data_IF_858380712134
#
_entry.id   IF_858380712134
#
_cell.length_a   1.000
_cell.length_b   1.000
_cell.length_c   1.000
_cell.angle_alpha   90.00
_cell.angle_beta   90.00
_cell.angle_gamma   90.00
#
_symmetry.space_group_name_H-M   'P 1'
#
loop_
_entity.id
_entity.type
_entity.pdbx_description
1 polymer ?
#
# COMPACT_ATOMS: atom_id res chain seq x y z
N UNK A 1 4.87 -14.20 -20.41
CA UNK A 1 4.27 -14.97 -19.94
C UNK A 1 4.43 -14.48 -18.85
N UNK A 2 3.48 -13.55 -18.50
CA UNK A 2 3.42 -12.53 -16.76
C UNK A 2 2.38 -13.63 -15.93
N UNK A 3 3.39 -14.53 -15.22
CA UNK A 3 3.37 -14.92 -14.17
C UNK A 3 2.23 -14.03 -13.19
N UNK A 4 0.79 -14.56 -13.46
CA UNK A 4 0.10 -13.90 -12.61
C UNK A 4 -0.12 -14.71 -11.31
N UNK A 5 0.02 -13.93 -9.68
CA UNK A 5 0.13 -14.94 -8.58
C UNK A 5 -1.62 -14.77 -8.06
N UNK A 6 -2.25 -14.86 -8.62
CA UNK A 6 -3.45 -14.71 -8.68
C UNK A 6 -4.35 -15.27 -7.35
N UNK A 7 -3.32 -16.50 -6.79
CA UNK A 7 -3.87 -17.36 -5.58
C UNK A 7 -3.13 -16.28 -4.44
N UNK A 8 -2.18 -15.21 -4.32
CA UNK A 8 -1.12 -15.03 -4.12
C UNK A 8 -2.34 -13.84 -2.43
N UNK A 9 -1.93 -14.75 -1.56
CA UNK A 9 -3.15 -14.07 -0.40
C UNK A 9 -2.10 -12.83 0.55
N UNK A 10 -0.77 -13.36 0.76
CA UNK A 10 0.31 -12.99 1.79
C UNK A 10 1.19 -11.53 1.10
N UNK A 11 1.58 -10.59 0.65
CA UNK A 11 2.29 -10.04 0.42
C UNK A 11 3.40 -9.13 1.13
N UNK A 12 4.90 -10.03 1.46
CA UNK A 12 5.37 -9.51 2.26
C UNK A 12 6.64 -8.70 1.49
N UNK A 13 7.39 -7.51 1.48
CA UNK A 13 8.15 -6.74 1.11
C UNK A 13 8.93 -5.82 2.02
N UNK A 14 10.15 -6.33 2.40
CA UNK A 14 11.18 -5.30 3.60
C UNK A 14 12.90 -5.48 2.98
N UNK A 15 13.44 -4.33 4.01
CA UNK A 15 14.57 -4.36 3.69
C UNK A 15 14.87 -4.08 2.36
N UNK A 16 14.06 -3.54 1.15
CA UNK A 16 14.32 -3.00 -0.28
C UNK A 16 14.52 -1.77 -0.60
N UNK A 17 15.95 -1.62 -0.13
CA UNK A 17 16.39 0.04 -0.45
C UNK A 17 16.21 0.32 -1.89
N UNK A 18 16.52 -0.59 -3.09
CA UNK A 18 16.19 -0.39 -4.45
C UNK A 18 14.70 -0.55 -5.02
N UNK A 19 13.98 -0.96 -4.19
CA UNK A 19 13.15 -0.70 -4.96
C UNK A 19 11.87 0.63 -4.69
N UNK A 20 11.94 0.66 -5.78
CA UNK A 20 11.04 2.05 -6.44
C UNK A 20 9.55 2.16 -6.48
N UNK A 21 8.95 1.28 -6.63
CA UNK A 21 7.49 1.00 -7.11
C UNK A 21 6.85 -0.29 -6.91
N UNK A 22 6.02 -0.54 -6.63
CA UNK A 22 4.95 -1.82 -6.74
C UNK A 22 3.96 -1.71 -7.65
N UNK A 23 3.67 -0.78 -8.83
CA UNK A 23 2.98 -0.61 -9.38
C UNK A 23 2.02 -0.94 -10.89
N UNK A 24 2.81 -2.21 -10.58
CA UNK A 24 2.08 -3.21 -11.82
C UNK A 24 1.50 -4.66 -11.48
N UNK A 25 1.75 -4.97 -10.24
CA UNK A 25 1.49 -6.38 -10.27
C UNK A 25 0.66 -6.09 -9.25
N UNK A 26 0.03 -5.55 -8.27
CA UNK A 26 -0.82 -5.60 -6.94
C UNK A 26 -2.27 -5.26 -7.70
N UNK A 27 -2.68 -5.00 -8.49
CA UNK A 27 -3.82 -4.81 -9.85
C UNK A 27 -4.02 -6.45 -10.20
N UNK A 28 -3.33 -7.30 -10.29
CA UNK A 28 -3.24 -8.19 -10.64
C UNK A 28 -3.61 -9.36 -9.24
N UNK A 29 -3.15 -9.33 -8.17
CA UNK A 29 -3.29 -10.00 -6.68
C UNK A 29 -4.65 -9.71 -6.21
N UNK A 30 -5.74 -10.23 -7.24
CA UNK A 30 -6.87 -10.01 -6.84
C UNK A 30 -7.61 -10.80 -5.59
N UNK A 31 -6.68 -12.27 -5.28
CA UNK A 31 -6.79 -12.26 -4.02
C UNK A 31 -6.01 -12.56 -2.46
N UNK A 32 -4.99 -11.02 -2.63
CA UNK A 32 -4.45 -10.40 -1.62
C UNK A 32 -5.28 -9.83 -1.03
N UNK A 33 -4.81 -10.83 0.41
CA UNK A 33 -5.23 -10.34 1.88
C UNK A 33 -4.57 -9.30 2.64
N UNK A 34 -2.95 -9.50 2.65
CA UNK A 34 -2.08 -9.07 3.57
C UNK A 34 -1.31 -8.84 2.52
N UNK A 35 -1.21 -7.19 3.06
CA UNK A 35 0.12 -6.43 2.27
C UNK A 35 1.10 -6.08 3.51
N UNK A 36 2.10 -6.05 3.78
CA UNK A 36 2.60 -6.21 4.97
C UNK A 36 4.22 -5.02 3.87
N UNK A 37 4.61 -3.53 4.08
CA UNK A 37 5.70 -3.49 3.39
C UNK A 37 6.59 -2.74 4.78
N UNK A 38 7.72 -2.87 4.68
CA UNK A 38 8.40 -2.46 5.73
C UNK A 38 10.19 -2.12 5.44
N UNK A 39 11.04 -0.53 6.08
CA UNK A 39 12.12 -0.44 5.50
C UNK A 39 12.23 -0.23 3.75
N UNK A 40 11.32 0.02 3.27
CA UNK A 40 11.58 0.39 1.59
C UNK A 40 11.67 1.88 1.58
N UNK A 41 13.10 2.58 1.45
CA UNK A 41 13.31 3.90 1.19
C UNK A 41 12.89 4.48 0.34
N UNK A 42 13.12 3.84 -1.14
CA UNK A 42 13.02 4.36 -2.41
C UNK A 42 11.45 3.92 -2.74
N UNK A 43 10.78 3.55 -1.84
CA UNK A 43 9.51 3.11 -2.49
C UNK A 43 8.01 4.24 -2.06
N UNK A 44 7.34 4.22 -3.53
CA UNK A 44 6.84 5.35 -3.52
C UNK A 44 5.45 4.71 -3.85
N UNK A 45 4.40 4.32 -2.78
CA UNK A 45 2.91 3.97 -3.08
C UNK A 45 2.05 4.72 -3.88
N UNK A 46 2.45 5.87 -4.18
CA UNK A 46 1.37 7.02 -4.92
C UNK A 46 1.42 6.67 -6.49
N UNK A 47 -0.05 7.00 -6.82
CA UNK A 47 0.03 6.37 -8.51
C UNK A 47 -0.07 7.11 -9.63
N UNK A 48 0.33 6.88 -10.73
CA UNK A 48 0.53 7.47 -11.34
C UNK A 48 -0.63 7.06 -12.55
N UNK A 49 -1.32 6.44 -12.59
CA UNK A 49 -2.41 5.44 -13.14
C UNK A 49 -3.35 5.27 -12.59
N UNK A 50 -4.95 5.94 -13.58
CA UNK A 50 -6.48 6.19 -12.97
C UNK A 50 -6.66 4.57 -12.18
N UNK A 51 -6.85 4.28 -11.03
CA UNK A 51 -7.45 3.04 -10.14
C UNK A 51 -8.91 2.36 -10.61
N UNK A 52 -9.30 3.17 -11.68
CA UNK A 52 -11.09 2.97 -12.01
C UNK A 52 -11.49 1.56 -12.10
N UNK A 53 -10.79 0.70 -11.80
CA UNK A 53 -10.87 -0.84 -12.17
C UNK A 53 -10.19 -1.73 -10.80
N UNK A 54 -9.81 -1.10 -9.96
CA UNK A 54 -8.59 -1.83 -8.93
C UNK A 54 -9.91 -2.94 -7.75
N UNK A 55 -9.70 -4.25 -8.08
CA UNK A 55 -10.25 -5.30 -7.28
C UNK A 55 -9.57 -5.78 -6.38
N UNK A 56 -9.43 -5.08 -5.16
CA UNK A 56 -8.28 -5.46 -4.07
C UNK A 56 -9.30 -5.57 -2.71
N UNK A 57 -8.95 -7.09 -2.02
CA UNK A 57 -9.63 -7.45 -0.86
C UNK A 57 -8.60 -7.75 0.23
N UNK A 58 -8.13 -6.26 0.69
CA UNK A 58 -7.23 -6.48 1.51
C UNK A 58 -7.88 -6.46 3.15
N UNK A 59 -7.38 -7.33 3.94
CA UNK A 59 -7.97 -7.36 5.13
C UNK A 59 -6.96 -6.76 6.35
N UNK A 60 -5.73 -6.89 5.97
CA UNK A 60 -4.67 -5.93 6.29
C UNK A 60 -3.03 -5.66 5.96
N UNK A 61 -3.47 -4.02 5.99
CA UNK A 61 -2.26 -3.61 5.73
C UNK A 61 -1.57 -2.97 6.64
N UNK A 62 -0.43 -3.10 6.77
CA UNK A 62 1.22 -3.07 7.52
C UNK A 62 1.89 -1.92 6.79
N UNK A 63 2.46 -0.87 6.69
CA UNK A 63 3.40 0.25 6.34
C UNK A 63 4.51 0.60 7.29
N UNK A 64 5.66 0.12 7.37
CA UNK A 64 6.56 1.12 8.49
C UNK A 64 7.49 1.33 7.70
N UNK A 65 8.20 2.60 8.23
CA UNK A 65 9.48 3.08 7.28
C UNK A 65 9.69 3.45 6.12
N UNK A 66 8.26 4.13 5.62
CA UNK A 66 8.53 4.11 4.44
C UNK A 66 8.85 6.13 4.20
N UNK A 67 9.68 6.53 3.89
CA UNK A 67 9.98 8.13 4.46
C UNK A 67 9.21 8.64 2.84
N UNK A 68 9.25 8.24 2.03
CA UNK A 68 8.60 8.92 0.71
C UNK A 68 7.00 8.87 0.39
N UNK A 69 6.23 7.93 1.39
CA UNK A 69 4.97 7.62 2.02
C UNK A 69 4.12 9.06 2.51
N UNK A 70 3.81 9.82 1.81
CA UNK A 70 2.98 11.04 2.71
C UNK A 70 2.04 10.93 2.79
N UNK A 71 1.33 10.45 1.76
CA UNK A 71 -0.10 10.04 1.62
C UNK A 71 -0.51 8.39 1.65
N UNK A 72 -1.87 8.29 1.67
CA UNK A 72 -1.98 6.47 1.51
C UNK A 72 -2.77 6.52 0.10
N UNK A 73 -2.53 6.00 -0.24
CA UNK A 73 -1.82 5.50 -2.14
C UNK A 73 -3.78 5.02 -2.48
N UNK A 74 -4.24 5.81 -3.31
CA UNK A 74 -5.78 5.43 -3.58
C UNK A 74 -6.63 4.55 -4.55
N UNK A 75 -5.16 3.25 -4.60
CA UNK A 75 -5.69 1.55 -4.68
C UNK A 75 -6.30 1.58 -3.52
N UNK A 76 -6.19 1.92 -2.02
CA UNK A 76 -6.28 1.86 -1.27
C UNK A 76 -8.36 1.75 -0.92
N UNK A 77 -8.37 2.52 -1.51
CA UNK A 77 -9.99 2.82 -1.54
C UNK A 77 -10.63 1.34 -2.07
N UNK A 78 -10.29 0.59 -2.77
CA UNK A 78 -10.75 -0.76 -3.49
C UNK A 78 -11.00 -1.77 -2.10
N UNK A 79 -10.25 -1.77 -1.19
CA UNK A 79 -10.26 -2.69 0.12
C UNK A 79 -10.64 -1.86 0.96
N UNK A 80 -11.87 -0.85 1.01
CA UNK A 80 -11.94 -0.18 1.97
C UNK A 80 -13.49 -0.82 2.81
N UNK A 81 -14.05 -1.51 1.86
CA UNK A 81 -15.08 -2.74 2.89
C UNK A 81 -14.38 -3.62 3.17
N UNK A 82 -12.94 -4.05 3.38
CA UNK A 82 -12.63 -5.30 3.45
C UNK A 82 -11.60 -5.31 4.37
N UNK A 83 -10.77 -3.93 4.89
CA UNK A 83 -9.97 -4.08 5.58
C UNK A 83 -10.14 -3.92 6.79
N UNK A 84 -9.40 -4.69 7.75
CA UNK A 84 -9.72 -5.39 8.99
C UNK A 84 -9.21 -4.29 9.83
N UNK A 85 -7.36 -4.30 9.40
CA UNK A 85 -6.80 -4.09 10.27
C UNK A 85 -5.61 -2.83 9.71
N UNK A 86 -5.24 -1.67 9.70
CA UNK A 86 -4.50 -0.65 9.21
C UNK A 86 -3.66 -0.46 10.03
N UNK A 87 -2.08 -0.55 10.02
CA UNK A 87 -0.69 0.00 10.75
C UNK A 87 0.06 0.53 10.05
N UNK A 88 0.32 1.98 10.61
CA UNK A 88 1.19 2.74 9.49
C UNK A 88 2.25 2.72 10.96
N UNK A 89 3.72 2.84 10.90
CA UNK A 89 4.77 3.14 11.97
C UNK A 89 5.79 3.67 11.02
N UNK A 90 6.41 4.81 12.08
CA UNK A 90 7.26 5.45 11.29
C UNK A 90 7.46 6.08 9.93
N UNK A 91 6.18 6.80 9.70
CA UNK A 91 6.05 7.49 8.27
C UNK A 91 6.13 8.74 9.17
N UNK A 92 7.93 9.42 8.82
CA UNK A 92 8.17 11.23 9.04
C UNK A 92 7.05 11.61 8.75
N UNK A 93 6.00 11.91 7.82
CA UNK A 93 5.84 12.92 7.55
C UNK A 93 4.21 13.00 7.58
N UNK A 94 3.42 11.80 7.95
CA UNK A 94 2.04 11.59 7.84
C UNK A 94 1.08 12.52 8.97
N UNK A 95 2.11 13.03 9.91
CA UNK A 95 1.88 13.37 11.41
C UNK A 95 1.70 14.68 10.67
N UNK A 96 2.32 15.09 9.84
CA UNK A 96 1.34 16.72 8.99
C UNK A 96 0.27 16.73 8.56
N UNK A 97 0.09 15.70 7.87
CA UNK A 97 -1.31 15.84 6.98
C UNK A 97 -2.94 15.41 8.27
N UNK A 98 -2.66 14.57 8.97
CA UNK A 98 -3.94 13.86 9.73
C UNK A 98 -4.16 14.91 10.64
N UNK A 99 -3.29 15.82 11.13
CA UNK A 99 -3.44 16.80 11.90
C UNK A 99 -4.26 17.78 11.55
N UNK A 100 -4.04 18.02 10.14
CA UNK A 100 -5.05 19.35 9.16
C UNK A 100 -6.24 18.63 9.26
N UNK A 101 -7.16 17.36 9.18
CA UNK A 101 -7.79 16.89 8.91
C UNK A 101 -9.23 16.81 10.63
N UNK A 102 -8.18 17.64 11.58
CA UNK A 102 -9.11 17.07 13.44
C UNK A 102 -9.31 18.73 13.37
N UNK A 103 -9.12 19.45 12.61
CA UNK A 103 -9.37 21.14 12.89
C UNK A 103 -10.87 21.46 11.49
N UNK A 104 -11.37 20.45 10.95
CA UNK A 104 -12.80 21.10 10.50
C UNK A 104 -14.28 20.07 11.07
#
# INVERSE_FOLDING_TARGET
MEGRLTNLRTLFVGESPSLTSLSLSIKHLTALENLIIVDCEELSLTDKEENQDLKLSLQLLMIGKLPKLEVLPQWLQASANTLQHLSLSSMRLLSRSVSKMEHH
#
